data_IF_657515457030
#
_entry.id   IF_657515457030
#
_cell.length_a   1.000
_cell.length_b   1.000
_cell.length_c   1.000
_cell.angle_alpha   90.00
_cell.angle_beta   90.00
_cell.angle_gamma   90.00
#
_symmetry.space_group_name_H-M   'P 1'
#
loop_
_entity.id
_entity.type
_entity.pdbx_description
1 polymer ?
#
# COMPACT_ATOMS: atom_id res chain seq x y z
N UNK A 1 5.24 -3.93 25.93
CA UNK A 1 3.86 -4.18 24.51
C UNK A 1 4.19 -4.92 23.93
N UNK A 2 3.15 -6.31 24.03
CA UNK A 2 2.74 -7.56 23.25
C UNK A 2 2.54 -7.14 21.95
N UNK A 3 4.17 -7.63 20.70
CA UNK A 3 3.87 -7.48 19.30
C UNK A 3 3.06 -8.64 18.64
N UNK A 4 2.19 -7.87 18.38
CA UNK A 4 1.10 -9.06 17.33
C UNK A 4 1.49 -9.41 15.92
N UNK A 5 1.10 -10.82 15.98
CA UNK A 5 0.94 -10.86 14.21
C UNK A 5 0.24 -9.92 13.06
N UNK A 6 -0.76 -9.24 13.68
CA UNK A 6 -1.34 -7.89 13.22
C UNK A 6 -0.61 -6.84 12.99
N UNK A 7 0.57 -6.51 14.01
CA UNK A 7 1.18 -5.30 13.84
C UNK A 7 2.86 -5.86 12.98
N UNK A 8 2.52 -7.18 12.86
CA UNK A 8 3.95 -7.40 11.63
C UNK A 8 3.30 -7.34 10.24
N UNK A 9 1.84 -7.55 10.09
CA UNK A 9 1.19 -7.56 8.89
C UNK A 9 1.05 -5.79 8.82
N UNK A 10 0.92 -5.11 9.47
CA UNK A 10 0.56 -3.88 9.39
C UNK A 10 2.61 -3.42 8.68
N UNK A 11 3.02 -4.16 9.42
CA UNK A 11 5.14 -3.73 9.49
C UNK A 11 5.30 -4.25 8.08
N UNK A 12 4.72 -5.01 7.12
CA UNK A 12 4.75 -5.85 5.98
C UNK A 12 4.25 -4.73 4.71
N UNK A 13 2.95 -4.27 5.26
CA UNK A 13 2.49 -3.22 4.27
C UNK A 13 3.29 -2.19 4.16
N UNK A 14 4.35 -1.59 5.06
CA UNK A 14 4.41 -0.31 4.93
C UNK A 14 6.26 -0.26 4.87
N UNK A 15 6.45 -2.03 5.07
CA UNK A 15 7.91 -2.39 4.18
C UNK A 15 7.67 -2.42 2.37
N UNK A 16 6.21 -2.67 1.79
CA UNK A 16 5.71 -2.36 0.48
C UNK A 16 5.86 -1.15 0.14
N UNK A 17 5.17 -0.16 0.57
CA UNK A 17 4.36 0.86 0.16
C UNK A 17 6.37 1.66 0.09
N UNK A 18 6.87 1.46 1.22
CA UNK A 18 8.48 2.21 1.27
C UNK A 18 9.35 1.61 -0.05
N UNK A 19 9.33 0.11 0.05
CA UNK A 19 9.87 -0.24 -1.13
C UNK A 19 9.64 -0.28 -2.33
N UNK A 20 8.67 0.03 -2.70
CA UNK A 20 7.53 0.75 -4.05
C UNK A 20 7.86 1.70 -4.28
N UNK A 21 7.98 3.04 -3.26
CA UNK A 21 8.32 4.32 -3.45
C UNK A 21 9.63 4.25 -4.12
N UNK A 22 10.74 3.64 -3.45
CA UNK A 22 12.39 4.18 -3.11
C UNK A 22 12.62 3.09 -4.67
N UNK A 23 11.63 2.27 -5.36
CA UNK A 23 12.12 1.39 -6.63
C UNK A 23 11.30 2.64 -7.65
N UNK A 24 10.57 3.21 -7.56
CA UNK A 24 9.94 4.58 -8.05
C UNK A 24 11.05 6.01 -8.18
N UNK A 25 11.64 5.84 -7.37
CA UNK A 25 12.47 7.10 -6.99
C UNK A 25 13.95 6.53 -7.54
N UNK A 26 14.52 5.09 -7.28
CA UNK A 26 15.54 4.99 -8.46
C UNK A 26 15.09 4.29 -9.79
N UNK A 27 14.39 5.03 -10.36
CA UNK A 27 13.54 4.90 -11.51
C UNK A 27 13.52 3.24 -12.09
N UNK A 28 13.35 2.23 -11.76
CA UNK A 28 13.68 0.90 -11.50
C UNK A 28 12.23 0.14 -11.45
N UNK A 29 11.56 1.23 -11.53
CA UNK A 29 9.68 1.34 -11.43
C UNK A 29 8.81 2.08 -11.69
N UNK A 30 7.77 2.02 -13.18
CA UNK A 30 7.59 3.19 -13.41
C UNK A 30 5.91 2.87 -12.49
N UNK A 31 5.72 4.10 -12.58
CA UNK A 31 4.52 4.67 -12.14
C UNK A 31 3.09 3.98 -12.57
N UNK A 32 3.12 3.71 -13.54
CA UNK A 32 2.01 3.45 -14.86
C UNK A 32 2.01 1.81 -14.78
N UNK A 33 3.12 1.13 -14.24
CA UNK A 33 3.13 -0.05 -14.10
C UNK A 33 2.11 -0.56 -13.39
N UNK A 34 1.35 -1.99 -13.77
CA UNK A 34 0.42 -2.99 -12.97
C UNK A 34 1.21 -2.78 -11.13
N UNK A 35 2.52 -3.99 -11.45
CA UNK A 35 3.05 -4.07 -10.04
C UNK A 35 3.50 -2.96 -9.51
N UNK A 36 3.19 -1.51 -9.54
CA UNK A 36 3.68 -0.67 -9.08
C UNK A 36 1.89 -0.68 -7.99
N UNK A 37 1.29 -0.35 -8.98
CA UNK A 37 -0.12 0.12 -8.29
C UNK A 37 -0.59 -1.73 -7.40
N UNK A 38 -0.30 -2.60 -8.21
CA UNK A 38 -0.48 -3.98 -6.89
C UNK A 38 0.17 -3.98 -5.52
N UNK A 39 1.30 -3.30 -5.53
CA UNK A 39 2.50 -3.49 -4.54
C UNK A 39 1.88 -2.37 -3.45
N UNK A 40 1.59 -0.93 -3.81
CA UNK A 40 0.63 -0.08 -3.32
C UNK A 40 -0.93 -0.64 -2.63
N UNK A 41 -1.38 -1.02 -3.14
CA UNK A 41 -2.65 -1.43 -3.18
C UNK A 41 -2.85 -2.60 -2.09
N UNK A 42 -2.10 -3.85 -1.88
CA UNK A 42 -1.61 -4.10 -1.16
C UNK A 42 -1.30 -4.05 0.53
N UNK A 43 -0.06 -3.13 0.05
CA UNK A 43 0.65 -2.16 1.22
C UNK A 43 -0.25 -1.58 2.32
N UNK A 44 -1.16 -0.91 1.35
CA UNK A 44 -1.85 0.02 2.34
C UNK A 44 -3.29 -0.80 2.64
N UNK A 45 -3.66 -2.23 2.21
CA UNK A 45 -4.74 -2.91 2.42
C UNK A 45 -3.92 -3.85 3.98
N UNK A 46 -2.89 -4.20 4.14
CA UNK A 46 -1.96 -4.42 5.21
C UNK A 46 -1.87 -3.64 6.34
N UNK A 47 -1.99 -2.37 6.32
CA UNK A 47 -1.67 -1.09 7.03
C UNK A 47 -3.51 -1.22 7.84
N UNK A 48 -4.47 -1.18 6.91
CA UNK A 48 -5.75 -1.09 7.23
C UNK A 48 -6.09 -2.10 8.19
N UNK A 49 -5.39 -3.06 7.59
CA UNK A 49 -6.28 -4.39 8.37
C UNK A 49 -5.63 -4.15 9.73
N UNK A 50 -4.45 -3.66 9.91
CA UNK A 50 -3.43 -3.66 11.55
C UNK A 50 -4.44 -2.33 12.22
N UNK A 51 -4.35 -1.65 11.69
CA UNK A 51 -5.51 -0.31 12.13
C UNK A 51 -6.60 -1.05 12.87
N UNK A 52 -6.87 -1.96 12.57
CA UNK A 52 -8.52 -3.07 13.68
C UNK A 52 -8.12 -2.97 14.53
N UNK A 53 -7.31 -3.72 15.45
CA UNK A 53 -6.63 -3.70 16.74
C UNK A 53 -6.25 -2.38 17.38
N UNK A 54 -5.38 -1.59 16.36
CA UNK A 54 -5.30 0.07 17.21
C UNK A 54 -5.58 1.08 16.44
N UNK A 55 -6.99 1.22 15.85
CA UNK A 55 -7.57 2.47 15.25
C UNK A 55 -6.90 3.74 15.47
N UNK A 56 -6.12 4.21 13.69
CA UNK A 56 -5.16 5.87 14.01
C UNK A 56 -5.93 6.17 12.93
N UNK A 57 -6.72 7.41 12.90
CA UNK A 57 -7.98 7.91 11.67
C UNK A 57 -6.68 8.55 10.87
N UNK A 58 -5.39 9.22 11.19
CA UNK A 58 -4.83 10.15 10.39
C UNK A 58 -4.06 8.75 9.49
N UNK A 59 -3.87 7.92 10.12
CA UNK A 59 -2.93 6.36 9.35
C UNK A 59 -3.95 5.56 8.25
N UNK A 60 -5.40 5.99 8.55
CA UNK A 60 -6.63 5.25 8.32
C UNK A 60 -7.16 6.26 6.67
N UNK A 61 -6.74 7.25 7.05
CA UNK A 61 -6.81 8.17 6.02
C UNK A 61 -6.30 8.11 5.01
N UNK A 62 -4.67 7.92 5.46
CA UNK A 62 -3.41 7.95 4.19
C UNK A 62 -3.54 6.71 3.56
N UNK A 63 -3.65 5.70 4.50
CA UNK A 63 -3.60 4.49 3.64
C UNK A 63 -5.34 4.35 2.81
N UNK A 64 -6.24 4.89 3.34
CA UNK A 64 -7.18 4.82 1.98
C UNK A 64 -7.37 5.46 0.94
N UNK A 65 -6.59 6.95 1.12
CA UNK A 65 -5.92 7.42 -0.37
C UNK A 65 -5.09 6.62 -0.92
N UNK A 66 -3.90 5.74 -0.46
CA UNK A 66 -3.21 5.01 -1.06
C UNK A 66 -4.04 3.99 -1.79
N UNK A 67 -4.57 3.38 -0.98
CA UNK A 67 -5.55 1.88 -1.65
C UNK A 67 -6.25 2.50 -2.90
N UNK A 68 -7.34 3.68 -2.52
CA UNK A 68 -7.96 4.44 -4.03
C UNK A 68 -7.12 4.85 -5.29
N UNK A 69 -6.08 5.53 -5.14
CA UNK A 69 -5.01 5.79 -5.86
C UNK A 69 -4.91 4.44 -6.82
N UNK A 70 -4.47 3.28 -5.97
CA UNK A 70 -3.92 2.36 -6.41
C UNK A 70 -4.75 1.60 -7.23
N UNK A 71 -5.71 1.68 -7.10
CA UNK A 71 -6.84 0.28 -7.63
C UNK A 71 -7.27 1.67 -8.87
N UNK A 72 -7.28 2.75 -8.67
CA UNK A 72 -7.52 3.49 -10.04
C UNK A 72 -6.27 3.00 -10.68
N UNK A 73 -4.85 2.82 -10.83
CA UNK A 73 -3.83 2.57 -11.49
C UNK A 73 -3.87 1.34 -11.99
N UNK A 74 -4.64 0.38 -11.22
CA UNK A 74 -5.21 -1.07 -11.44
C UNK A 74 -5.72 -1.47 -12.59
N UNK A 75 -7.20 -0.54 -12.36
CA UNK A 75 -8.77 -0.55 -13.49
C UNK A 75 -8.20 0.51 -14.52
N UNK A 76 -7.58 1.31 -14.78
CA UNK A 76 -6.49 2.30 -15.68
C UNK A 76 -5.69 1.06 -16.70
N UNK A 77 -4.84 0.20 -15.96
CA UNK A 77 -3.97 -0.94 -16.77
C UNK A 77 -5.22 -1.87 -17.47
N UNK A 78 -6.61 -1.96 -17.46
CA UNK A 78 -7.44 -3.17 -17.10
C UNK A 78 -7.89 -2.57 -19.02
N UNK A 79 -8.20 -1.36 -18.91
CA UNK A 79 -9.40 -0.51 -19.77
C UNK A 79 -8.69 -0.37 -20.87
N UNK A 80 -7.41 0.54 -20.63
CA UNK A 80 -6.20 0.72 -21.29
C UNK A 80 -5.20 -0.39 -22.67
N UNK A 81 -5.86 -1.74 -21.84
CA UNK A 81 -5.28 -3.36 -22.49
C UNK A 81 -6.32 -3.70 -23.73
#
# INVERSE_FOLDING_TARGET
>A
MHYNIIDLLGNVGVAFIIVTYLLLQLNRMDSKSILYSLLNALGALFVIISLIQNFNISAFIIEGFWLIISLIGLVRFFIKK
#
